data_IF_819412930494
#
_entry.id   IF_819412930494
#
_cell.length_a   1.000
_cell.length_b   1.000
_cell.length_c   1.000
_cell.angle_alpha   90.00
_cell.angle_beta   90.00
_cell.angle_gamma   90.00
#
_symmetry.space_group_name_H-M   'P 1'
#
loop_
_entity.id
_entity.type
_entity.pdbx_description
1 polymer ?
#
# COMPACT_ATOMS: atom_id res chain seq x y z
N UNK A 1 0.90 -28.05 -2.42
CA UNK A 1 -0.27 -27.49 -2.78
C UNK A 1 -0.39 -26.79 -1.72
N UNK A 2 -1.40 -25.65 -1.56
CA UNK A 2 -2.02 -25.14 -0.31
C UNK A 2 -3.65 -26.13 0.28
N UNK A 3 -4.30 -26.70 -0.85
CA UNK A 3 -4.85 -27.76 -0.58
C UNK A 3 -4.77 -28.88 0.15
N UNK A 4 -3.83 -29.49 0.10
CA UNK A 4 -2.97 -30.70 1.01
C UNK A 4 -2.06 -30.24 1.84
N UNK A 5 -2.53 -28.94 2.76
CA UNK A 5 -1.41 -28.52 4.29
C UNK A 5 -2.53 -29.36 4.68
N UNK A 6 -1.52 -29.63 6.28
CA UNK A 6 -1.96 -30.40 7.70
C UNK A 6 -1.74 -29.05 8.61
N UNK A 7 -2.28 -28.40 9.27
CA UNK A 7 -3.67 -28.27 9.40
C UNK A 7 -4.19 -27.24 7.65
N UNK A 8 -6.01 -27.20 8.03
CA UNK A 8 -5.94 -26.59 5.96
C UNK A 8 -5.67 -24.84 6.92
N UNK A 9 -5.89 -24.48 5.15
CA UNK A 9 -5.65 -22.64 5.43
C UNK A 9 -6.84 -22.18 5.78
N UNK A 10 -6.97 -21.71 6.99
CA UNK A 10 -8.59 -21.08 7.16
C UNK A 10 -8.34 -19.75 6.08
N UNK A 11 -7.36 -18.77 6.24
CA UNK A 11 -7.51 -17.56 5.76
C UNK A 11 -6.04 -17.53 4.73
N UNK A 12 -5.92 -16.49 3.55
CA UNK A 12 -4.45 -16.01 2.91
C UNK A 12 -4.29 -14.56 3.86
N UNK A 13 -3.29 -13.78 3.34
CA UNK A 13 -2.73 -12.51 3.71
C UNK A 13 -1.91 -12.48 2.29
N UNK A 14 -1.64 -11.73 1.92
CA UNK A 14 -1.55 -11.76 0.25
C UNK A 14 -1.15 -10.09 -0.02
N UNK A 15 -0.11 -10.01 -0.60
CA UNK A 15 0.17 -8.27 -1.03
C UNK A 15 -1.01 -7.62 -2.13
N UNK A 16 -1.37 -7.29 -1.84
CA UNK A 16 -2.75 -6.57 -2.94
C UNK A 16 -2.16 -5.93 -4.03
N UNK A 17 -1.00 -6.26 -4.35
CA UNK A 17 -0.18 -5.68 -5.55
C UNK A 17 -0.41 -7.06 -6.70
N UNK A 18 -0.68 -8.15 -5.58
CA UNK A 18 -0.71 -9.59 -6.60
C UNK A 18 -1.89 -10.13 -7.08
N UNK A 19 -2.53 -9.64 -7.47
CA UNK A 19 -3.60 -9.92 -7.44
C UNK A 19 -4.20 -11.34 -7.81
N UNK A 20 -3.10 -12.16 -8.20
CA UNK A 20 -2.67 -13.64 -8.84
C UNK A 20 -3.41 -14.12 -7.16
N UNK A 21 -2.85 -13.88 -6.20
CA UNK A 21 -3.23 -14.22 -5.18
C UNK A 21 -4.74 -14.30 -4.18
N UNK A 22 -5.26 -13.19 -4.64
CA UNK A 22 -7.33 -13.32 -4.84
C UNK A 22 -7.50 -14.39 -5.80
N UNK A 23 -7.38 -14.17 -7.12
CA UNK A 23 -7.65 -15.46 -8.12
C UNK A 23 -7.78 -16.82 -7.63
N UNK A 24 -6.60 -16.68 -6.87
CA UNK A 24 -5.98 -18.03 -6.10
C UNK A 24 -7.21 -18.98 -4.75
N UNK A 25 -7.17 -17.49 -4.03
CA UNK A 25 -8.15 -17.88 -2.51
C UNK A 25 -9.27 -18.00 -3.44
N UNK A 26 -10.09 -17.55 -4.53
CA UNK A 26 -11.15 -17.60 -4.88
C UNK A 26 -11.30 -18.83 -5.19
N UNK A 27 -10.60 -19.43 -6.44
CA UNK A 27 -10.28 -21.06 -6.50
C UNK A 27 -10.21 -22.00 -5.69
N UNK A 28 -9.72 -21.77 -4.53
CA UNK A 28 -9.87 -22.06 -3.62
C UNK A 28 -10.86 -22.43 -2.36
N UNK A 29 -11.48 -21.59 -2.27
CA UNK A 29 -12.69 -21.28 -1.72
C UNK A 29 -12.42 -20.70 -0.10
N UNK A 30 -11.09 -20.13 -0.30
CA UNK A 30 -10.03 -19.61 1.02
C UNK A 30 -10.52 -18.09 1.23
N UNK A 31 -10.76 -17.54 1.60
CA UNK A 31 -11.18 -16.21 2.52
C UNK A 31 -9.30 -15.58 2.57
N UNK A 32 -9.88 -14.44 1.54
CA UNK A 32 -8.34 -13.65 1.09
C UNK A 32 -8.51 -12.03 2.09
N UNK A 33 -7.56 -11.50 2.70
CA UNK A 33 -6.89 -10.56 3.28
C UNK A 33 -5.88 -9.92 3.01
N UNK A 34 -6.40 -8.69 1.87
CA UNK A 34 -4.99 -8.04 1.15
C UNK A 34 -4.30 -7.03 1.76
N UNK A 35 -3.24 -7.12 1.51
CA UNK A 35 -1.92 -5.88 2.78
C UNK A 35 -1.45 -5.04 1.61
N UNK A 36 -1.77 -3.65 1.73
CA UNK A 36 -0.70 -3.16 0.83
C UNK A 36 0.02 -2.21 1.83
N UNK A 37 1.07 -1.83 0.90
CA UNK A 37 2.33 -1.66 1.97
C UNK A 37 2.52 -0.05 1.53
N UNK A 38 1.91 0.62 0.85
CA UNK A 38 1.63 2.23 0.68
C UNK A 38 0.74 2.95 1.51
N UNK A 39 0.64 4.02 1.38
CA UNK A 39 -0.45 5.02 2.61
C UNK A 39 -1.81 4.91 1.53
N UNK A 40 -2.56 5.02 2.35
CA UNK A 40 -4.47 5.22 2.52
C UNK A 40 -4.26 6.29 0.90
N UNK A 41 -4.07 7.57 0.81
CA UNK A 41 -3.97 8.27 -0.10
C UNK A 41 -3.43 7.96 -1.30
N UNK A 42 -1.70 7.04 -1.49
CA UNK A 42 -1.77 6.67 -2.79
C UNK A 42 -2.49 5.54 -3.60
N UNK A 43 -2.82 4.46 -2.48
CA UNK A 43 -3.89 3.95 -2.72
C UNK A 43 -4.89 4.19 -3.90
N UNK A 44 -5.58 4.98 -3.28
CA UNK A 44 -7.03 5.78 -3.50
C UNK A 44 -6.45 6.55 -4.50
N UNK A 45 -6.11 6.92 -4.99
CA UNK A 45 -5.32 7.94 -6.40
C UNK A 45 -5.19 6.37 -7.13
N UNK A 46 -4.64 5.84 -6.74
CA UNK A 46 -4.48 4.30 -8.05
C UNK A 46 -6.02 3.73 -8.44
N UNK A 47 -6.82 3.18 -7.06
CA UNK A 47 -7.99 2.70 -7.48
C UNK A 47 -8.90 3.97 -8.12
N UNK A 48 -8.17 5.28 -8.19
CA UNK A 48 -9.14 6.22 -9.41
C UNK A 48 -8.45 6.58 -10.66
N UNK A 49 -7.45 5.54 -11.04
CA UNK A 49 -6.53 5.72 -12.27
C UNK A 49 -7.72 5.32 -13.50
N UNK A 50 -8.76 4.44 -13.28
CA UNK A 50 -9.80 4.01 -14.10
C UNK A 50 -11.02 5.09 -14.40
N UNK A 51 -10.67 6.42 -13.68
CA UNK A 51 -11.66 7.09 -13.25
C UNK A 51 -10.84 8.55 -14.42
N UNK A 52 -9.95 8.52 -13.95
CA UNK A 52 -8.65 9.57 -14.64
C UNK A 52 -8.44 9.50 -15.92
N UNK A 53 -8.79 7.98 -16.26
CA UNK A 53 -8.45 7.97 -17.93
C UNK A 53 -9.93 8.32 -18.58
N UNK A 54 -11.07 8.07 -17.88
CA UNK A 54 -12.68 7.87 -18.65
C UNK A 54 -13.00 9.78 -18.61
N UNK A 55 -12.26 10.40 -17.30
CA UNK A 55 -12.52 11.66 -17.64
C UNK A 55 -11.28 12.60 -18.45
N UNK A 56 -10.46 11.84 -19.33
CA UNK A 56 -9.51 12.85 -19.91
C UNK A 56 -8.06 13.27 -19.33
N UNK A 57 -8.21 13.05 -17.81
CA UNK A 57 -7.11 13.51 -17.26
C UNK A 57 -5.89 12.90 -17.15
N UNK A 58 -5.80 11.50 -17.87
CA UNK A 58 -4.81 10.74 -18.31
C UNK A 58 -5.22 10.85 -20.05
N UNK A 59 -3.32 10.66 -20.66
CA UNK A 59 -2.08 10.41 -20.24
C UNK A 59 -1.92 12.18 -19.61
N UNK A 60 -0.91 12.49 -18.92
CA UNK A 60 -0.50 13.96 -18.64
C UNK A 60 0.20 14.71 -19.87
N UNK A 61 0.36 15.87 -20.54
CA UNK A 61 0.21 16.00 -21.49
C UNK A 61 2.05 17.10 -21.31
N UNK A 62 2.54 16.27 -21.93
CA UNK A 62 4.02 16.62 -21.32
C UNK A 62 4.46 17.53 -20.16
N UNK A 63 5.70 18.37 -19.89
CA UNK A 63 6.09 18.64 -18.74
C UNK A 63 5.35 19.92 -17.97
N UNK A 64 4.58 21.17 -18.82
CA UNK A 64 3.59 21.82 -18.79
C UNK A 64 2.46 21.43 -18.43
N UNK A 65 2.21 20.26 -18.17
CA UNK A 65 0.86 19.73 -17.77
C UNK A 65 0.91 19.23 -16.34
N UNK A 66 2.54 19.53 -15.85
CA UNK A 66 2.77 18.89 -14.65
C UNK A 66 2.18 19.45 -13.37
N UNK A 67 1.68 20.68 -13.26
CA UNK A 67 0.92 21.49 -12.20
C UNK A 67 -0.51 21.29 -12.35
N UNK A 68 -1.06 20.57 -13.18
CA UNK A 68 -2.50 20.63 -13.43
C UNK A 68 -3.35 19.88 -12.50
N UNK A 69 -4.49 19.86 -11.71
CA UNK A 69 -5.30 19.47 -10.51
C UNK A 69 -5.74 18.08 -11.15
N UNK A 70 -5.77 17.30 -10.56
CA UNK A 70 -6.42 15.96 -10.96
C UNK A 70 -8.18 16.18 -10.30
N UNK A 71 -8.90 16.34 -10.97
CA UNK A 71 -10.57 16.78 -10.41
C UNK A 71 -11.21 15.26 -10.21
N UNK A 72 -10.61 13.81 -10.21
CA UNK A 72 -11.24 12.82 -10.72
C UNK A 72 -11.15 12.06 -9.39
N UNK A 73 -9.93 12.25 -8.87
CA UNK A 73 -10.23 11.89 -7.57
C UNK A 73 -10.67 12.11 -6.24
N UNK A 74 -11.57 11.41 -5.62
CA UNK A 74 -12.99 12.00 -4.52
C UNK A 74 -11.58 12.57 -3.14
N UNK A 75 -11.82 13.73 -2.52
CA UNK A 75 -11.24 14.25 -1.79
C UNK A 75 -9.90 14.55 -1.98
N UNK A 76 -9.52 14.94 -3.29
CA UNK A 76 -7.78 15.44 -3.20
C UNK A 76 -7.90 15.89 -4.36
N UNK A 77 -9.10 16.52 -4.69
CA UNK A 77 -9.92 17.26 -6.07
C UNK A 77 -9.12 18.81 -6.15
N UNK A 78 -8.45 19.37 -4.61
CA UNK A 78 -8.26 20.27 -4.74
C UNK A 78 -6.90 20.75 -4.41
N UNK A 79 -6.09 19.51 -4.47
CA UNK A 79 -4.16 19.33 -3.92
C UNK A 79 -3.25 18.28 -4.94
N UNK A 80 -4.71 17.17 -5.28
CA UNK A 80 -3.26 16.30 -6.40
C UNK A 80 -3.48 16.84 -7.68
N UNK A 81 -2.11 17.20 -7.93
CA UNK A 81 -1.08 17.46 -9.17
C UNK A 81 -0.86 16.11 -10.07
N UNK A 82 -0.77 15.99 -11.18
CA UNK A 82 -0.29 15.33 -12.41
C UNK A 82 1.49 15.26 -12.09
N UNK A 83 2.06 15.75 -11.79
CA UNK A 83 3.57 15.73 -10.50
C UNK A 83 3.31 14.62 -9.85
N UNK A 84 2.19 14.68 -9.05
CA UNK A 84 2.33 13.90 -7.22
C UNK A 84 2.00 12.51 -7.89
N UNK A 85 1.42 12.16 -9.00
CA UNK A 85 1.25 10.51 -9.48
C UNK A 85 2.60 10.01 -9.82
N UNK A 86 2.64 8.64 -9.51
CA UNK A 86 3.47 7.98 -9.87
C UNK A 86 4.19 7.87 -11.16
N UNK A 87 5.37 7.68 -11.57
CA UNK A 87 5.85 7.35 -12.51
C UNK A 87 5.01 6.21 -13.61
N UNK A 88 4.63 5.62 -13.34
CA UNK A 88 3.85 4.74 -14.46
C UNK A 88 2.32 5.04 -14.89
N UNK A 89 2.10 6.59 -13.81
CA UNK A 89 0.84 7.35 -14.55
C UNK A 89 1.63 8.42 -15.40
N UNK A 90 2.78 8.45 -15.97
CA UNK A 90 3.25 9.17 -16.67
C UNK A 90 3.42 8.94 -18.41
N UNK A 91 2.78 7.82 -18.68
CA UNK A 91 2.81 7.05 -19.75
C UNK A 91 1.82 7.49 -21.07
N UNK A 92 3.03 7.84 -21.86
CA UNK A 92 1.97 8.47 -23.15
C UNK A 92 0.64 8.08 -23.71
N UNK A 93 0.65 6.92 -23.51
CA UNK A 93 -0.63 6.11 -23.74
C UNK A 93 -1.22 5.55 -22.49
N UNK A 94 -2.40 5.72 -22.56
CA UNK A 94 -3.77 4.91 -21.50
C UNK A 94 -3.84 3.72 -21.88
N UNK A 95 -3.54 2.81 -23.04
CA UNK A 95 -3.22 1.43 -22.80
C UNK A 95 -1.84 0.86 -22.47
N UNK A 96 -1.22 1.95 -21.98
CA UNK A 96 0.45 1.28 -21.40
C UNK A 96 0.07 0.16 -20.30
N UNK A 97 0.83 -0.95 -20.99
CA UNK A 97 0.52 -2.13 -19.90
C UNK A 97 0.73 -2.32 -18.62
N UNK A 98 1.93 -1.37 -17.71
CA UNK A 98 1.63 -0.88 -16.60
C UNK A 98 0.87 -0.26 -15.92
N UNK A 99 0.85 0.70 -16.35
CA UNK A 99 -0.76 1.75 -16.23
C UNK A 99 -2.56 0.43 -16.13
N UNK A 100 -2.43 -0.01 -17.04
CA UNK A 100 -3.50 -0.72 -16.92
C UNK A 100 -3.71 -2.03 -15.81
N UNK A 101 -2.44 -2.35 -15.79
CA UNK A 101 -2.37 -4.05 -15.21
C UNK A 101 -2.41 -3.18 -13.93
N UNK A 102 -1.59 -1.79 -13.50
CA UNK A 102 -1.90 -1.80 -11.98
C UNK A 102 -3.43 -0.71 -11.46
N UNK A 103 -3.80 -0.80 -12.16
CA UNK A 103 -5.30 0.10 -12.17
C UNK A 103 -6.20 -0.92 -12.17
N UNK A 104 -5.93 -1.95 -13.01
CA UNK A 104 -7.02 -3.51 -12.39
C UNK A 104 -6.81 -4.64 -10.97
N UNK A 105 -5.74 -4.27 -10.98
CA UNK A 105 -4.70 -5.12 -10.23
C UNK A 105 -5.43 -4.10 -8.58
N UNK A 106 -5.27 -3.21 -8.59
CA UNK A 106 -5.51 -2.45 -7.93
C UNK A 106 -7.18 -2.21 -7.53
N UNK A 107 -8.17 -2.35 -8.63
CA UNK A 107 -9.71 -2.33 -8.61
C UNK A 107 -9.87 -3.29 -8.08
N UNK A 108 -8.95 -4.67 -8.49
CA UNK A 108 -9.25 -5.90 -7.72
C UNK A 108 -9.06 -6.07 -6.41
N UNK A 109 -8.92 -5.12 -5.61
CA UNK A 109 -8.38 -5.02 -4.39
C UNK A 109 -9.88 -4.64 -3.66
N UNK A 110 -10.95 -4.49 -3.94
CA UNK A 110 -12.49 -4.22 -3.57
C UNK A 110 -13.48 -5.66 -3.47
N UNK A 111 -12.28 -6.42 -4.16
CA UNK A 111 -13.35 -8.28 -3.93
C UNK A 111 -12.72 -8.46 -2.91
N UNK A 112 -11.55 -8.13 -2.19
CA UNK A 112 -10.91 -9.21 -1.12
C UNK A 112 -11.86 -9.29 0.31
N UNK A 113 -11.83 -9.84 0.66
CA UNK A 113 -12.68 -10.27 1.79
C UNK A 113 -12.37 -9.29 3.46
N UNK A 114 -10.86 -8.29 2.81
CA UNK A 114 -10.83 -6.88 3.67
C UNK A 114 -9.40 -6.71 2.96
N UNK A 115 -8.89 -5.64 3.70
CA UNK A 115 -8.32 -4.67 3.72
C UNK A 115 -6.92 -4.28 4.66
N UNK A 116 -5.74 -4.61 4.57
CA UNK A 116 -5.27 -4.42 5.77
C UNK A 116 -4.34 -3.12 5.24
N UNK A 117 -4.14 -1.92 5.73
CA UNK A 117 -3.27 -0.85 5.76
C UNK A 117 -1.85 -0.45 7.05
N UNK A 118 -1.20 -0.27 6.56
CA UNK A 118 0.15 -0.10 7.74
C UNK A 118 -0.35 1.80 7.94
N UNK A 119 -1.16 2.03 8.05
CA UNK A 119 -2.17 3.28 8.98
C UNK A 119 -2.94 3.32 9.86
N UNK A 120 -3.07 4.82 10.48
CA UNK A 120 -4.11 5.18 10.88
C UNK A 120 -5.30 6.20 11.23
N UNK A 121 -6.22 6.31 11.53
CA UNK A 121 -7.40 7.50 11.35
C UNK A 121 -6.75 8.78 11.48
N UNK A 122 -6.54 9.27 12.20
CA UNK A 122 -5.56 10.46 12.71
C UNK A 122 -4.52 10.91 12.15
N UNK A 123 -4.27 10.25 10.92
CA UNK A 123 -3.49 10.36 9.82
C UNK A 123 -4.02 10.31 8.69
N UNK A 124 -5.02 10.06 8.38
CA UNK A 124 -5.61 9.28 6.61
C UNK A 124 -6.83 9.23 6.67
N UNK A 125 -7.17 9.87 7.93
CA UNK A 125 -8.62 9.76 7.99
C UNK A 125 -9.89 10.10 6.99
N UNK A 126 -9.83 11.32 6.37
CA UNK A 126 -10.77 11.84 5.22
C UNK A 126 -10.44 10.98 4.54
N UNK A 127 -9.39 10.41 3.70
CA UNK A 127 -9.38 9.48 2.84
C UNK A 127 -9.66 8.42 2.84
N UNK A 128 -9.54 7.85 4.21
CA UNK A 128 -10.09 6.38 4.40
C UNK A 128 -11.71 6.15 4.46
N UNK A 129 -12.41 7.51 4.85
CA UNK A 129 -13.66 7.75 4.83
C UNK A 129 -14.08 7.39 3.00
N UNK A 130 -13.67 7.98 2.02
CA UNK A 130 -13.77 8.08 1.19
C UNK A 130 -13.64 5.95 0.50
N UNK A 131 -12.12 5.37 0.61
CA UNK A 131 -11.84 4.61 0.56
C UNK A 131 -13.07 3.58 1.14
N UNK A 132 -13.92 3.49 2.40
CA UNK A 132 -14.78 2.24 3.43
C UNK A 132 -15.73 2.74 2.32
N UNK A 133 -16.13 3.52 1.32
CA UNK A 133 -17.81 3.51 0.16
C UNK A 133 -17.34 2.32 -0.90
N UNK A 134 -15.89 1.74 -1.02
CA UNK A 134 -15.32 1.36 -2.08
C UNK A 134 -15.31 -0.23 -1.81
N UNK A 135 -14.62 -0.37 -0.45
CA UNK A 135 -13.83 -1.38 0.38
C UNK A 135 -14.90 -1.76 1.57
N UNK A 136 -15.37 -3.32 1.91
CA UNK A 136 -16.30 -3.02 2.55
C UNK A 136 -15.50 -3.38 3.81
N UNK A 137 -14.18 -3.41 4.20
CA UNK A 137 -13.56 -3.49 5.31
C UNK A 137 -12.12 -3.51 5.40
N UNK A 138 -12.12 -2.60 5.96
CA UNK A 138 -10.58 -1.47 6.18
C UNK A 138 -10.12 -2.00 7.67
N UNK A 139 -8.85 -2.31 7.33
CA UNK A 139 -8.04 -2.60 9.13
C UNK A 139 -6.80 -1.44 9.32
N UNK A 140 -6.56 -0.30 9.75
CA UNK A 140 -5.73 0.55 9.62
C UNK A 140 -5.03 0.10 11.35
N UNK A 141 -3.83 -1.28 10.54
CA UNK A 141 -2.96 -1.12 11.57
C UNK A 141 -1.83 -0.74 11.82
N UNK A 142 -1.62 0.56 11.67
CA UNK A 142 -0.24 1.13 11.45
C UNK A 142 -0.48 1.72 13.15
N UNK A 143 0.96 2.53 13.14
CA UNK A 143 2.16 1.97 12.70
C UNK A 143 2.98 0.82 12.57
N UNK A 144 3.26 -0.04 11.76
CA UNK A 144 3.43 -1.31 12.01
C UNK A 144 5.03 -1.67 12.90
N UNK A 145 5.48 -0.50 12.95
CA UNK A 145 7.33 -0.11 13.67
C UNK A 145 7.06 -0.03 14.74
N UNK A 146 5.97 0.60 15.30
CA UNK A 146 5.47 1.14 16.82
C UNK A 146 5.44 -0.37 17.39
N UNK A 147 4.28 -0.62 16.68
CA UNK A 147 4.00 -2.73 17.54
C UNK A 147 5.16 -3.29 17.72
N UNK A 148 5.94 -3.34 16.58
CA UNK A 148 7.25 -4.15 16.72
C UNK A 148 8.00 -3.55 18.05
N UNK A 149 8.23 -1.86 18.24
CA UNK A 149 9.24 -2.00 19.02
C UNK A 149 8.27 -2.11 20.91
N UNK A 150 7.06 -2.13 20.72
CA UNK A 150 6.29 -2.17 22.09
C UNK A 150 6.57 -3.54 22.12
N UNK A 151 6.75 -4.91 21.36
CA UNK A 151 6.77 -5.79 21.74
C UNK A 151 8.10 -6.09 22.35
N UNK A 152 9.20 -5.68 21.60
CA UNK A 152 10.86 -5.78 21.87
C UNK A 152 10.82 -5.50 23.12
N UNK A 153 10.56 -4.23 23.89
CA UNK A 153 10.19 -3.72 25.51
C UNK A 153 9.59 -4.44 25.78
N UNK A 154 8.85 -5.44 26.01
CA UNK A 154 7.97 -6.19 26.86
C UNK A 154 8.89 -7.33 27.58
N UNK A 155 9.42 -7.07 29.15
CA UNK A 155 10.07 -7.57 29.53
C UNK A 155 9.14 -9.20 30.13
N UNK A 156 8.39 -9.53 29.79
CA UNK A 156 8.02 -10.89 29.93
C UNK A 156 7.81 -11.28 28.85
N UNK A 157 8.39 -12.24 28.20
CA UNK A 157 8.42 -13.62 26.75
C UNK A 157 9.78 -14.10 26.49
N UNK A 158 9.95 -15.44 26.55
CA UNK A 158 11.21 -16.09 25.85
C UNK A 158 10.72 -15.69 24.45
N UNK A 159 10.61 -14.23 23.89
CA UNK A 159 10.66 -13.97 22.42
C UNK A 159 12.27 -14.21 22.34
N UNK A 160 12.52 -15.16 21.23
CA UNK A 160 13.20 -14.75 20.04
C UNK A 160 14.13 -13.71 19.67
N UNK A 161 15.09 -13.32 19.96
CA UNK A 161 15.76 -11.81 19.74
C UNK A 161 14.78 -11.52 18.01
N UNK A 162 15.17 -10.20 17.99
CA UNK A 162 14.54 -9.64 16.69
C UNK A 162 14.64 -10.25 15.58
N UNK A 163 13.77 -10.69 15.52
CA UNK A 163 13.51 -11.60 13.54
C UNK A 163 13.66 -11.14 12.81
N UNK A 164 14.86 -10.42 12.33
CA UNK A 164 15.09 -9.98 11.02
C UNK A 164 14.40 -10.41 9.79
N UNK A 165 13.04 -10.26 9.30
CA UNK A 165 12.87 -10.82 7.81
C UNK A 165 14.11 -10.36 6.84
N UNK A 166 15.22 -9.85 7.05
CA UNK A 166 16.09 -8.99 6.17
C UNK A 166 16.71 -10.66 5.30
N UNK A 167 16.79 -11.01 4.02
CA UNK A 167 17.08 -12.00 3.16
C UNK A 167 19.02 -11.80 3.67
N UNK A 168 19.44 -10.44 3.69
CA UNK A 168 20.79 -10.30 4.37
C UNK A 168 20.91 -9.61 5.63
N UNK A 169 22.57 -9.68 5.61
CA UNK A 169 23.60 -9.71 6.98
C UNK A 169 22.85 -7.84 7.57
N UNK A 170 22.25 -7.76 8.30
CA UNK A 170 22.27 -6.07 8.74
C UNK A 170 23.75 -5.28 9.32
N UNK A 171 23.99 -4.52 8.01
CA UNK A 171 24.85 -3.27 8.76
C UNK A 171 24.58 -2.78 9.23
N UNK A 172 25.47 -2.38 10.81
CA UNK A 172 25.36 -1.32 11.88
C UNK A 172 26.44 -0.27 11.55
N UNK A 173 27.58 -0.57 11.05
CA UNK A 173 28.43 0.75 11.16
C UNK A 173 27.97 2.10 11.09
N UNK A 174 26.70 2.42 10.32
CA UNK A 174 26.11 3.76 9.69
C UNK A 174 26.03 4.30 11.35
N UNK A 175 25.33 3.22 12.16
CA UNK A 175 24.67 3.47 13.98
C UNK A 175 26.10 4.29 14.79
N UNK A 176 26.59 3.70 14.58
CA UNK A 176 28.08 3.68 15.22
C UNK A 176 28.94 4.96 14.93
N UNK A 177 28.89 5.42 13.49
CA UNK A 177 29.01 6.60 12.99
C UNK A 177 27.78 7.93 13.28
N UNK A 178 26.96 7.46 13.22
CA UNK A 178 25.78 8.17 14.16
C UNK A 178 25.36 8.53 15.43
N UNK A 179 26.58 7.91 16.51
CA UNK A 179 26.55 8.11 17.49
C UNK A 179 27.59 9.24 18.58
N UNK A 180 28.72 9.12 17.18
CA UNK A 180 29.23 10.21 16.84
C UNK A 180 29.01 11.84 16.56
N UNK A 181 27.85 11.87 16.27
CA UNK A 181 27.09 13.17 15.68
C UNK A 181 26.81 14.34 17.08
N UNK A 182 26.73 14.95 16.89
CA UNK A 182 26.18 15.79 17.95
C UNK A 182 24.14 15.58 17.86
N UNK A 183 23.70 15.49 18.73
CA UNK A 183 22.50 15.55 18.66
C UNK A 183 21.29 16.80 18.21
N UNK A 184 20.86 16.15 17.05
CA UNK A 184 19.87 16.81 16.21
C UNK A 184 20.55 17.53 14.84
N UNK A 185 21.87 17.22 14.72
CA UNK A 185 23.23 17.84 13.97
C UNK A 185 22.88 17.19 12.21
N UNK A 186 21.80 16.17 12.07
CA UNK A 186 22.27 15.35 10.64
C UNK A 186 20.44 15.73 10.49
N UNK A 187 20.35 16.27 9.19
CA UNK A 187 19.05 16.28 8.31
C UNK A 187 18.30 15.26 7.88
#
# INVERSE_FOLDING_TARGET
MLVNSKPKVDCIIGDGVLGLALDIADDLGIPIIQFRTISACSLWAYFAIPDMIHAGELPIKGNEDMDRLITSVPGMEAFLRCRDLPSFCRASDTKDSILQQLAQETRKNSEAHGLLLNTFEDLEGPILSHMRTKFPKIYTIGPLNLHLKTRLFKPDQTSSGPSSNSFREVDRSCLSWLDKQPKGSLF
#
